data_IF_616547561490
#
_entry.id   IF_616547561490
#
_cell.length_a   1.000
_cell.length_b   1.000
_cell.length_c   1.000
_cell.angle_alpha   90.00
_cell.angle_beta   90.00
_cell.angle_gamma   90.00
#
_symmetry.space_group_name_H-M   'P 1'
#
loop_
_entity.id
_entity.type
_entity.pdbx_description
1 polymer ?
#
# COMPACT_ATOMS: atom_id res chain seq x y z
N UNK A 1 23.03 -16.13 -15.67
CA UNK A 1 23.01 -16.38 -14.48
C UNK A 1 21.50 -16.99 -14.73
N UNK A 2 21.14 -17.87 -14.13
CA UNK A 2 19.71 -17.95 -14.04
C UNK A 2 18.68 -17.53 -12.76
N UNK A 3 17.12 -16.69 -13.65
CA UNK A 3 16.22 -16.02 -12.86
C UNK A 3 15.97 -16.53 -11.57
N UNK A 4 16.11 -16.31 -10.36
CA UNK A 4 15.78 -16.71 -8.90
C UNK A 4 14.62 -16.77 -8.49
N UNK A 5 13.87 -15.65 -9.46
CA UNK A 5 12.45 -15.73 -8.70
C UNK A 5 11.73 -17.31 -8.87
N UNK A 6 11.39 -17.70 -9.29
CA UNK A 6 10.85 -18.99 -9.57
C UNK A 6 11.23 -19.74 -8.12
N UNK A 7 12.46 -19.47 -7.51
CA UNK A 7 12.95 -20.71 -6.49
C UNK A 7 12.68 -19.96 -5.60
N UNK A 8 12.80 -18.51 -5.53
CA UNK A 8 12.56 -17.82 -4.14
C UNK A 8 10.83 -17.89 -3.70
N UNK A 9 9.88 -17.71 -5.25
CA UNK A 9 8.31 -17.52 -4.74
C UNK A 9 7.95 -18.86 -3.98
N UNK A 10 8.72 -20.18 -4.64
CA UNK A 10 8.53 -21.56 -4.17
C UNK A 10 8.77 -22.21 -2.66
N UNK A 11 9.49 -21.26 -1.94
CA UNK A 11 10.10 -21.58 -0.83
C UNK A 11 8.94 -21.31 0.47
N UNK A 12 8.47 -22.34 1.00
CA UNK A 12 7.45 -22.12 2.12
C UNK A 12 7.97 -20.96 3.18
N UNK A 13 7.38 -20.24 3.74
CA UNK A 13 7.21 -19.00 4.42
C UNK A 13 6.42 -18.68 5.36
N UNK A 14 7.29 -17.98 6.02
CA UNK A 14 6.27 -17.57 7.85
C UNK A 14 6.17 -16.06 7.38
N UNK A 15 5.20 -15.27 7.48
CA UNK A 15 5.52 -13.86 7.85
C UNK A 15 4.71 -12.84 8.93
N UNK A 16 5.89 -12.56 10.03
CA UNK A 16 5.40 -12.77 11.46
C UNK A 16 5.79 -11.16 11.80
N UNK A 17 5.89 -10.24 10.60
CA UNK A 17 5.25 -8.92 10.53
C UNK A 17 4.90 -7.94 9.35
N UNK A 18 3.50 -8.16 9.42
CA UNK A 18 2.79 -7.52 8.63
C UNK A 18 1.94 -6.65 8.97
N UNK A 19 1.47 -5.63 8.10
CA UNK A 19 0.42 -4.48 8.56
C UNK A 19 -0.90 -4.85 7.55
N UNK A 20 -1.72 -5.33 8.18
CA UNK A 20 -2.88 -5.45 6.68
C UNK A 20 -3.35 -4.13 5.96
N UNK A 21 -3.32 -3.54 6.46
CA UNK A 21 -3.93 -2.05 5.72
C UNK A 21 -2.48 -1.49 4.81
N UNK A 22 -1.43 -1.74 5.56
CA UNK A 22 -0.24 -1.33 4.22
C UNK A 22 0.38 -1.90 3.49
N UNK A 23 -0.72 -3.55 3.47
CA UNK A 23 -0.42 -4.64 2.24
C UNK A 23 -1.58 -4.52 1.29
N UNK A 24 -2.35 -3.28 1.63
CA UNK A 24 -3.18 -3.32 0.75
C UNK A 24 -2.57 -2.88 -1.10
N UNK A 25 -3.05 -3.21 -2.25
CA UNK A 25 -2.65 -2.66 -3.37
C UNK A 25 -2.79 -1.48 -3.81
N UNK A 26 -2.37 -0.76 -4.75
CA UNK A 26 -2.70 0.74 -4.98
C UNK A 26 -4.31 0.58 -5.80
N UNK A 27 -4.17 -0.29 -6.43
CA UNK A 27 -5.82 -0.64 -6.94
C UNK A 27 -7.00 -0.80 -5.85
N UNK A 28 -6.86 -1.64 -4.75
CA UNK A 28 -7.77 -1.73 -3.26
C UNK A 28 -7.49 0.05 -2.76
N UNK A 29 -6.58 0.74 -2.82
CA UNK A 29 -6.13 2.06 -2.01
C UNK A 29 -7.40 2.80 -2.83
N UNK A 30 -7.32 3.07 -4.52
CA UNK A 30 -8.18 3.62 -4.69
C UNK A 30 -9.31 3.48 -5.04
N UNK A 31 -9.56 2.62 -5.09
CA UNK A 31 -11.05 2.03 -4.76
C UNK A 31 -11.88 2.42 -3.53
N UNK A 32 -11.21 2.40 -2.46
CA UNK A 32 -11.18 3.01 -0.91
C UNK A 32 -11.17 4.45 -1.38
N UNK A 33 -10.12 5.15 -1.60
CA UNK A 33 -10.43 6.53 -1.83
C UNK A 33 -11.80 7.04 -2.47
N UNK A 34 -11.99 6.30 -3.53
CA UNK A 34 -13.39 6.90 -4.52
C UNK A 34 -14.58 6.82 -3.46
N UNK A 35 -14.45 6.24 -2.84
CA UNK A 35 -15.89 6.08 -1.72
C UNK A 35 -15.62 7.44 -0.71
N UNK A 36 -14.53 8.13 -0.58
CA UNK A 36 -14.37 9.55 0.29
C UNK A 36 -13.41 10.60 -0.70
N UNK A 37 -15.18 11.32 -1.32
CA UNK A 37 -14.23 12.35 -2.19
C UNK A 37 -13.70 13.42 -1.21
N UNK A 38 -13.68 13.27 0.26
CA UNK A 38 -12.59 14.53 0.80
C UNK A 38 -11.48 13.82 1.36
N UNK A 39 -11.11 12.50 1.09
CA UNK A 39 -9.84 12.68 0.85
C UNK A 39 -8.54 13.09 0.35
N UNK A 40 -7.50 13.03 0.70
CA UNK A 40 -6.39 13.38 0.16
C UNK A 40 -5.79 12.77 -0.61
N UNK A 41 -6.23 11.02 -0.24
CA UNK A 41 -5.38 9.97 -1.18
C UNK A 41 -5.77 10.00 -2.73
N UNK A 42 -5.11 9.23 -3.39
CA UNK A 42 -5.38 9.71 -5.07
C UNK A 42 -6.21 8.32 -5.08
N UNK A 43 -7.38 8.46 -6.15
CA UNK A 43 -8.15 7.12 -6.46
C UNK A 43 -7.73 7.34 -8.19
N UNK A 44 -6.56 7.53 -8.53
CA UNK A 44 -5.87 6.98 -9.59
C UNK A 44 -4.77 5.91 -9.50
N UNK A 45 -4.72 5.12 -9.81
CA UNK A 45 -3.44 4.03 -9.10
C UNK A 45 -2.16 4.10 -9.51
N UNK A 46 -1.98 5.00 -10.50
CA UNK A 46 -0.71 5.55 -11.01
C UNK A 46 0.18 6.73 -10.33
N UNK A 47 -1.42 7.57 -10.00
CA UNK A 47 -0.86 8.86 -9.10
C UNK A 47 -0.14 8.19 -7.52
N UNK A 48 -0.65 6.65 -7.41
CA UNK A 48 -0.37 6.30 -5.99
C UNK A 48 0.85 5.73 -5.70
N UNK A 49 1.20 5.24 -7.14
CA UNK A 49 2.50 5.18 -7.12
C UNK A 49 3.70 6.35 -6.41
N UNK A 50 3.44 7.12 -7.10
CA UNK A 50 4.13 8.49 -6.64
C UNK A 50 3.76 9.19 -5.11
N UNK A 51 2.58 8.68 -4.68
CA UNK A 51 1.90 8.74 -3.33
C UNK A 51 2.86 8.11 -2.35
N UNK A 52 2.89 6.98 -2.61
CA UNK A 52 3.85 5.72 -1.84
C UNK A 52 5.30 6.16 -1.84
N UNK A 53 5.93 7.30 -2.62
CA UNK A 53 7.17 7.38 -2.19
C UNK A 53 7.74 8.37 -1.14
N UNK A 54 7.74 7.57 -0.10
CA UNK A 54 8.28 7.79 1.55
C UNK A 54 9.34 8.35 1.41
N UNK A 55 9.70 10.01 2.23
CA UNK A 55 11.31 10.67 2.08
C UNK A 55 11.94 10.19 3.42
N UNK A 56 11.00 9.65 4.67
CA UNK A 56 11.25 9.33 5.54
C UNK A 56 10.68 8.41 6.44
N UNK A 57 10.57 7.87 7.82
CA UNK A 57 9.54 7.65 8.51
C UNK A 57 8.39 8.41 9.12
N UNK A 58 8.30 9.21 9.26
CA UNK A 58 7.40 10.22 9.66
C UNK A 58 6.65 10.57 8.76
N UNK A 59 7.04 10.84 7.23
CA UNK A 59 5.84 10.87 6.31
C UNK A 59 5.64 9.65 5.81
N UNK A 60 6.16 8.54 5.95
CA UNK A 60 5.54 7.00 5.96
C UNK A 60 4.31 7.06 6.86
N UNK A 61 4.42 7.49 8.06
CA UNK A 61 3.52 7.61 9.09
C UNK A 61 1.93 7.89 8.62
N UNK A 62 2.52 9.08 7.64
CA UNK A 62 1.31 10.31 7.44
C UNK A 62 0.70 9.70 6.67
N UNK A 63 1.42 9.48 5.79
CA UNK A 63 0.57 8.41 4.58
C UNK A 63 -0.03 7.01 4.91
N UNK A 64 1.10 6.42 5.93
CA UNK A 64 -0.05 5.08 6.34
C UNK A 64 -1.42 5.05 6.66
N UNK A 65 -1.47 6.75 7.72
CA UNK A 65 -2.59 6.81 8.24
C UNK A 65 -3.94 7.27 7.29
N UNK A 66 -3.27 7.99 6.38
CA UNK A 66 -4.22 8.43 5.57
C UNK A 66 -5.08 7.87 4.93
N UNK A 67 -4.30 6.46 4.35
CA UNK A 67 -4.74 5.29 3.93
C UNK A 67 -5.77 4.52 4.73
N UNK A 68 -5.42 4.31 6.12
CA UNK A 68 -5.74 4.10 7.23
C UNK A 68 -7.37 4.52 7.67
N UNK A 69 -7.35 5.84 7.38
CA UNK A 69 -8.38 6.21 7.36
C UNK A 69 -10.15 6.54 6.65
N UNK A 70 -9.69 6.00 5.15
CA UNK A 70 -10.53 5.32 3.98
C UNK A 70 -11.58 3.62 4.47
N UNK A 71 -10.91 2.82 5.84
CA UNK A 71 -12.03 2.18 6.65
C UNK A 71 -12.69 2.77 7.74
N UNK A 72 -13.48 3.50 6.90
CA UNK A 72 -14.74 3.79 8.63
C UNK A 72 -15.66 3.91 7.40
N UNK A 73 -16.92 3.83 8.30
CA UNK A 73 -18.47 3.57 7.96
C UNK A 73 -18.95 4.69 8.06
#
# INVERSE_FOLDING_TARGET
>A
MTDPHPFIAGLPKAELHVHHVGSASPRIVAELAARHPDSKVPTDPEALADYFTFTDFAHFIEVYLSVVDLIRT
#
